data_IF_050108119472
#
_entry.id   IF_050108119472
#
_cell.length_a   1.000
_cell.length_b   1.000
_cell.length_c   1.000
_cell.angle_alpha   90.00
_cell.angle_beta   90.00
_cell.angle_gamma   90.00
#
_symmetry.space_group_name_H-M   'P 1'
#
loop_
_entity.id
_entity.type
_entity.pdbx_description
1 polymer ?
#
# COMPACT_ATOMS: atom_id res chain seq x y z
N UNK A 1 14.35 27.31 -13.19
CA UNK A 1 14.31 26.09 -12.21
C UNK A 1 14.46 25.01 -12.44
N UNK A 2 15.17 24.47 -13.78
CA UNK A 2 15.02 23.40 -14.42
C UNK A 2 15.76 22.18 -13.54
N UNK A 3 16.01 21.12 -13.34
CA UNK A 3 16.72 20.16 -13.61
C UNK A 3 16.85 18.72 -14.13
N UNK A 4 17.75 18.10 -14.09
CA UNK A 4 17.63 16.60 -14.38
C UNK A 4 17.65 15.75 -13.74
N UNK A 5 16.88 14.60 -13.69
CA UNK A 5 16.67 13.60 -12.63
C UNK A 5 16.59 12.15 -13.62
N UNK A 6 17.75 10.83 -13.24
CA UNK A 6 18.02 10.25 -14.53
C UNK A 6 18.24 10.87 -15.79
N UNK A 7 18.66 11.51 -15.96
CA UNK A 7 18.87 12.23 -16.92
C UNK A 7 17.38 12.80 -18.15
N UNK A 8 16.80 12.56 -17.21
CA UNK A 8 15.17 13.43 -17.69
C UNK A 8 15.70 14.93 -17.14
N UNK A 9 15.10 15.82 -17.96
CA UNK A 9 15.09 17.28 -18.12
C UNK A 9 13.49 17.42 -17.18
N UNK A 10 13.54 17.92 -16.55
CA UNK A 10 12.52 18.61 -15.72
C UNK A 10 12.73 20.14 -15.82
N UNK A 11 11.27 20.72 -16.40
CA UNK A 11 11.40 22.71 -16.00
C UNK A 11 11.61 22.73 -14.84
N UNK A 12 10.87 22.34 -13.69
CA UNK A 12 11.14 22.58 -12.57
C UNK A 12 11.26 21.42 -11.62
N UNK A 13 11.76 20.94 -10.42
CA UNK A 13 11.69 19.53 -9.73
C UNK A 13 10.20 19.31 -9.49
N UNK A 14 8.95 19.59 -9.45
CA UNK A 14 8.22 19.37 -8.67
C UNK A 14 7.12 18.34 -9.84
N UNK A 15 7.19 16.92 -9.23
CA UNK A 15 5.97 16.33 -9.93
C UNK A 15 5.12 15.57 -9.35
N UNK A 16 3.84 15.63 -9.44
CA UNK A 16 2.56 14.83 -8.86
C UNK A 16 2.92 13.14 -8.42
N UNK A 17 2.76 12.91 -7.44
CA UNK A 17 2.87 11.30 -6.94
C UNK A 17 1.50 10.70 -8.02
N UNK A 18 2.02 9.34 -8.02
CA UNK A 18 1.22 7.97 -8.50
C UNK A 18 0.50 7.84 -7.38
N UNK A 19 -1.11 8.09 -8.11
CA UNK A 19 -2.28 7.82 -7.41
C UNK A 19 -3.30 8.81 -6.66
N UNK A 20 -2.56 9.80 -7.00
CA UNK A 20 -3.46 11.41 -6.78
C UNK A 20 -3.93 12.12 -7.60
N UNK A 21 -3.67 11.70 -8.65
CA UNK A 21 -4.12 12.87 -10.05
C UNK A 21 -4.41 11.52 -11.32
N UNK A 22 -4.93 10.75 -10.97
CA UNK A 22 -5.14 9.66 -12.26
C UNK A 22 -4.19 9.13 -13.13
N UNK A 23 -4.70 9.58 -14.63
CA UNK A 23 -4.62 9.83 -15.80
C UNK A 23 -4.03 10.87 -16.30
N UNK A 24 -3.92 12.13 -15.23
CA UNK A 24 -3.70 13.09 -15.76
C UNK A 24 -5.20 13.70 -16.81
N UNK A 25 -5.38 13.31 -17.28
CA UNK A 25 -6.71 13.92 -17.93
C UNK A 25 -7.69 14.00 -17.42
N UNK A 26 -7.69 13.75 -16.21
CA UNK A 26 -9.73 13.73 -15.54
C UNK A 26 -9.19 14.81 -14.70
N UNK A 27 -8.35 15.56 -14.52
CA UNK A 27 -8.18 16.82 -13.85
C UNK A 27 -8.29 18.14 -14.69
N UNK A 28 -7.79 17.97 -16.12
CA UNK A 28 -7.48 19.08 -17.13
C UNK A 28 -8.41 20.43 -16.47
N UNK A 29 -9.47 20.03 -16.03
CA UNK A 29 -10.29 21.22 -15.69
C UNK A 29 -10.09 22.07 -14.69
N UNK A 30 -9.17 21.22 -13.63
CA UNK A 30 -8.82 21.63 -12.28
C UNK A 30 -7.45 22.11 -11.89
N UNK A 31 -6.71 21.24 -12.47
CA UNK A 31 -5.45 21.59 -12.30
C UNK A 31 -4.41 21.75 -13.39
N UNK A 32 -3.92 22.70 -13.44
CA UNK A 32 -2.42 23.66 -14.62
C UNK A 32 -1.53 22.21 -14.60
N UNK A 33 -1.56 21.22 -14.86
CA UNK A 33 -0.25 20.14 -15.22
C UNK A 33 0.74 20.91 -16.05
N UNK A 34 0.37 21.53 -16.86
CA UNK A 34 1.27 22.07 -17.82
C UNK A 34 2.73 23.43 -16.94
N UNK A 35 2.11 23.25 -15.51
CA UNK A 35 3.09 24.18 -14.75
C UNK A 35 3.83 23.07 -13.46
N UNK A 36 3.63 21.90 -13.61
CA UNK A 36 4.23 21.06 -12.97
C UNK A 36 6.02 20.70 -14.03
N UNK A 37 6.77 19.99 -12.94
CA UNK A 37 8.07 18.91 -14.19
C UNK A 37 7.36 18.18 -14.76
N UNK A 38 6.79 17.33 -13.98
CA UNK A 38 6.56 16.01 -14.51
C UNK A 38 5.27 15.51 -13.75
N UNK A 39 4.47 14.44 -13.78
CA UNK A 39 3.91 13.76 -13.29
C UNK A 39 3.96 11.94 -13.18
N UNK A 40 3.74 11.14 -12.44
CA UNK A 40 3.45 9.65 -12.19
C UNK A 40 1.87 9.60 -12.69
N UNK A 41 1.73 8.82 -13.96
CA UNK A 41 0.18 7.99 -13.48
C UNK A 41 -0.03 7.25 -12.78
N UNK A 42 -1.51 6.64 -12.51
CA UNK A 42 -1.58 5.44 -11.18
C UNK A 42 -0.78 4.23 -11.81
N UNK A 43 -0.69 3.48 -10.97
CA UNK A 43 0.13 2.60 -11.37
C UNK A 43 -1.07 1.86 -12.20
N UNK A 44 0.17 1.10 -12.85
CA UNK A 44 -0.65 -0.11 -14.15
C UNK A 44 -0.48 -1.92 -13.75
N UNK A 45 -1.60 -2.22 -14.02
CA UNK A 45 -1.26 -3.39 -13.85
C UNK A 45 -1.29 -4.47 -15.43
N UNK A 46 -0.80 -5.84 -15.55
CA UNK A 46 -1.22 -6.44 -16.90
C UNK A 46 -2.77 -6.04 -16.81
N UNK A 47 -3.52 -6.29 -16.30
CA UNK A 47 -4.78 -6.59 -16.29
C UNK A 47 -5.80 -5.29 -15.64
N UNK A 48 -7.06 -4.95 -16.53
CA UNK A 48 -7.81 -4.09 -15.19
C UNK A 48 -8.28 -4.25 -13.95
N UNK A 49 -7.84 -3.56 -12.59
CA UNK A 49 -8.28 -3.59 -11.24
C UNK A 49 -9.07 -2.68 -11.26
N UNK A 50 -10.41 -3.63 -10.00
CA UNK A 50 -11.77 -2.94 -9.45
C UNK A 50 -11.05 -1.83 -8.54
N UNK A 51 -9.87 -2.17 -7.77
CA UNK A 51 -9.46 -2.13 -6.45
C UNK A 51 -10.76 -2.77 -5.45
N UNK A 52 -10.28 -2.02 -4.12
CA UNK A 52 -10.99 -2.55 -3.01
C UNK A 52 -12.69 -1.96 -2.49
N UNK A 53 -13.35 -2.73 -2.29
CA UNK A 53 -14.59 -2.09 -1.55
C UNK A 53 -14.53 -0.57 -0.98
N UNK A 54 -15.49 0.48 -1.61
CA UNK A 54 -15.75 1.42 -0.56
C UNK A 54 -16.20 1.09 1.24
N UNK A 55 -15.61 1.70 1.74
CA UNK A 55 -14.93 3.00 2.06
C UNK A 55 -13.31 2.89 1.69
N UNK A 56 -12.83 3.61 1.09
CA UNK A 56 -11.27 3.29 0.68
C UNK A 56 -10.79 4.72 1.15
N UNK A 57 -10.91 5.90 1.52
CA UNK A 57 -10.09 7.03 1.91
C UNK A 57 -10.87 7.27 3.09
N UNK A 58 -9.72 7.64 4.30
CA UNK A 58 -10.27 8.42 5.53
C UNK A 58 -8.89 9.12 5.88
N UNK A 59 -9.36 10.61 6.70
CA UNK A 59 -8.87 11.59 7.06
C UNK A 59 -8.43 11.38 8.25
N UNK A 60 -7.20 11.17 8.66
CA UNK A 60 -6.88 11.42 9.95
C UNK A 60 -6.25 12.97 9.93
N UNK A 61 -6.18 13.56 11.27
CA UNK A 61 -6.02 14.80 12.24
C UNK A 61 -4.76 15.38 11.11
N UNK A 62 -3.55 14.43 10.48
CA UNK A 62 -2.29 15.13 10.06
C UNK A 62 -1.94 14.39 8.76
N UNK A 63 -3.37 13.93 8.25
CA UNK A 63 -3.11 12.86 6.71
C UNK A 63 -4.35 12.84 6.58
N UNK A 64 -3.93 11.44 6.11
CA UNK A 64 -4.80 10.52 5.63
C UNK A 64 -4.57 9.19 4.49
N UNK A 65 -5.94 8.25 5.25
CA UNK A 65 -5.49 6.63 5.33
C UNK A 65 -6.01 6.58 3.48
N UNK A 66 -5.50 5.12 2.71
CA UNK A 66 -6.12 4.89 2.02
C UNK A 66 -6.05 3.57 2.08
N UNK A 67 -6.78 2.84 0.79
CA UNK A 67 -7.32 1.31 0.42
C UNK A 67 -7.51 1.15 -0.77
N UNK A 68 -7.47 1.99 -1.70
CA UNK A 68 -7.56 2.00 -2.89
C UNK A 68 -7.47 0.55 -3.57
N UNK A 69 -6.81 -0.05 -3.10
CA UNK A 69 -6.90 -1.58 -3.92
C UNK A 69 -5.88 -1.66 -5.19
N UNK A 70 -5.25 -0.57 -5.72
CA UNK A 70 -4.81 -0.46 -6.95
C UNK A 70 -5.48 -0.22 -7.98
N UNK A 71 -6.81 -0.01 -8.01
CA UNK A 71 -7.73 0.52 -9.26
C UNK A 71 -7.19 0.80 -10.69
N UNK A 72 -6.96 0.21 -11.47
CA UNK A 72 -6.71 1.17 -12.62
C UNK A 72 -6.98 0.20 -13.71
N UNK A 73 -6.47 1.07 -14.77
CA UNK A 73 -7.38 0.26 -16.30
C UNK A 73 -6.60 -1.12 -17.17
N UNK A 74 -5.31 -1.25 -16.62
CA UNK A 74 -4.14 -1.73 -17.33
C UNK A 74 -3.39 -1.67 -18.00
N UNK A 75 -2.28 -1.97 -18.49
CA UNK A 75 -1.19 -1.29 -19.39
C UNK A 75 -2.04 -0.77 -20.64
N UNK A 76 -2.47 -1.57 -21.13
CA UNK A 76 -2.63 -2.50 -22.77
C UNK A 76 -3.75 -0.94 -22.68
N UNK A 77 -5.06 -1.05 -21.76
CA UNK A 77 -6.02 0.25 -22.41
C UNK A 77 -5.24 1.48 -21.93
N UNK A 78 -3.89 1.68 -20.93
CA UNK A 78 -2.95 3.05 -20.79
C UNK A 78 -2.95 3.69 -22.11
N UNK A 79 -1.79 2.41 -23.16
CA UNK A 79 -1.39 3.05 -24.29
C UNK A 79 -2.53 3.30 -25.45
N UNK A 80 -3.37 2.77 -25.18
CA UNK A 80 -4.26 2.76 -26.43
C UNK A 80 -5.84 4.06 -25.99
N UNK A 81 -5.94 4.45 -25.27
CA UNK A 81 -6.92 5.21 -25.07
C UNK A 81 -6.28 6.39 -23.98
N UNK A 82 -5.55 6.58 -22.84
CA UNK A 82 -4.96 8.09 -22.04
C UNK A 82 -3.50 8.33 -22.77
N UNK A 83 -2.88 7.80 -22.67
CA UNK A 83 -1.16 7.64 -23.67
C UNK A 83 -1.33 8.96 -24.91
N UNK A 84 -2.16 8.46 -25.85
CA UNK A 84 -2.42 9.57 -26.86
C UNK A 84 -2.49 10.82 -26.61
N UNK A 85 -3.54 11.04 -25.82
CA UNK A 85 -4.10 12.40 -24.92
C UNK A 85 -3.17 13.17 -24.38
N UNK A 86 -1.78 12.58 -23.28
CA UNK A 86 -0.77 12.76 -22.74
C UNK A 86 -0.09 13.23 -23.50
N UNK A 87 0.03 13.20 -24.47
CA UNK A 87 1.17 13.23 -25.75
C UNK A 87 0.76 14.74 -26.44
N UNK A 88 -0.73 15.09 -26.22
CA UNK A 88 -0.89 16.40 -26.29
C UNK A 88 -0.59 17.44 -26.00
N UNK A 89 -0.07 16.61 -24.61
CA UNK A 89 0.12 17.76 -23.29
C UNK A 89 1.80 18.34 -23.44
N UNK A 90 1.64 19.74 -23.77
CA UNK A 90 2.87 20.35 -23.62
C UNK A 90 3.27 20.63 -22.25
N UNK A 91 4.79 20.65 -22.38
CA UNK A 91 5.52 21.59 -21.58
C UNK A 91 5.46 20.24 -20.43
N UNK A 92 4.66 18.83 -20.00
CA UNK A 92 4.79 17.96 -19.01
C UNK A 92 5.50 16.80 -19.30
N UNK A 93 6.36 16.54 -18.16
CA UNK A 93 6.64 14.98 -18.11
C UNK A 93 6.30 14.30 -17.84
N UNK A 94 5.68 12.57 -18.59
CA UNK A 94 5.02 11.81 -17.67
C UNK A 94 5.49 10.56 -17.69
N UNK A 95 5.68 9.79 -16.39
CA UNK A 95 5.96 8.63 -15.79
C UNK A 95 5.13 7.66 -15.54
N UNK A 96 5.47 6.50 -15.92
CA UNK A 96 4.44 5.14 -15.61
C UNK A 96 4.77 4.50 -14.55
N UNK A 97 3.59 4.07 -13.69
CA UNK A 97 3.97 3.91 -12.16
C UNK A 97 3.25 2.38 -12.43
N UNK A 98 4.56 1.22 -12.40
CA UNK A 98 4.62 0.28 -12.38
C UNK A 98 4.12 -0.89 -11.45
N UNK A 99 3.33 -1.52 -11.45
CA UNK A 99 2.96 -2.57 -10.38
C UNK A 99 2.42 -4.22 -10.39
N UNK A 100 2.83 -4.94 -9.66
CA UNK A 100 2.94 -6.52 -10.49
C UNK A 100 2.43 -7.42 -9.16
N UNK A 101 2.06 -8.63 -8.91
CA UNK A 101 1.95 -9.40 -7.73
C UNK A 101 3.01 -10.38 -7.50
N UNK A 102 3.38 -10.53 -9.16
CA UNK A 102 4.54 -11.54 -9.83
C UNK A 102 5.45 -10.85 -10.63
N UNK A 103 7.01 -11.59 -10.48
CA UNK A 103 8.16 -10.90 -11.39
C UNK A 103 7.38 -10.83 -12.91
N UNK A 104 7.00 -11.86 -13.06
CA UNK A 104 6.33 -12.00 -14.67
C UNK A 104 4.86 -10.70 -14.84
N UNK A 105 4.47 -10.15 -13.83
CA UNK A 105 3.57 -9.17 -13.95
C UNK A 105 4.15 -7.75 -14.29
N UNK A 106 5.59 -7.62 -13.66
CA UNK A 106 6.32 -6.25 -13.71
C UNK A 106 6.96 -5.82 -15.52
N UNK A 107 7.57 -7.95 -15.87
CA UNK A 107 8.06 -7.71 -17.21
C UNK A 107 6.86 -7.43 -17.98
N UNK A 108 5.49 -8.05 -18.19
CA UNK A 108 4.75 -8.03 -19.06
C UNK A 108 4.21 -6.59 -19.03
N UNK A 109 3.32 -6.05 -17.82
CA UNK A 109 3.25 -4.50 -17.83
C UNK A 109 4.57 -3.64 -18.68
N UNK A 110 5.25 -3.47 -18.56
CA UNK A 110 7.05 -3.06 -18.79
C UNK A 110 7.21 -3.05 -20.37
N UNK A 111 7.00 -4.30 -21.11
CA UNK A 111 6.71 -4.83 -22.12
C UNK A 111 5.94 -4.13 -22.99
N UNK A 112 4.82 -4.09 -22.42
CA UNK A 112 3.28 -3.16 -23.21
C UNK A 112 3.81 -2.07 -23.19
N UNK A 113 4.71 -1.42 -22.02
CA UNK A 113 4.82 -0.10 -22.06
C UNK A 113 5.58 0.50 -23.35
N UNK A 114 6.52 -0.32 -23.28
CA UNK A 114 7.72 -0.26 -24.51
C UNK A 114 7.12 -0.03 -25.87
N UNK A 115 6.08 -0.45 -26.01
CA UNK A 115 4.88 -0.12 -27.30
C UNK A 115 5.11 1.42 -27.56
N UNK A 116 4.25 2.23 -26.37
CA UNK A 116 3.95 3.33 -26.07
C UNK A 116 5.10 4.41 -26.21
N UNK A 117 5.05 5.40 -26.78
CA UNK A 117 5.43 6.62 -27.18
C UNK A 117 5.40 8.23 -25.94
N UNK A 118 6.19 8.53 -25.73
CA UNK A 118 6.15 9.66 -24.78
C UNK A 118 5.98 9.57 -23.14
N UNK A 119 6.53 7.79 -23.21
CA UNK A 119 6.75 7.94 -21.41
C UNK A 119 8.41 7.93 -21.09
N UNK A 120 8.07 9.05 -20.42
CA UNK A 120 10.21 9.82 -19.93
C UNK A 120 10.52 8.13 -19.08
N UNK A 121 10.09 7.62 -18.31
CA UNK A 121 10.45 6.53 -17.06
C UNK A 121 9.46 5.76 -16.38
N UNK A 122 9.76 4.56 -16.27
CA UNK A 122 9.25 3.70 -15.37
C UNK A 122 9.17 4.15 -13.91
N UNK A 123 8.41 4.19 -12.84
CA UNK A 123 8.29 3.92 -12.10
C UNK A 123 7.87 2.74 -11.05
N UNK A 124 8.22 1.84 -10.80
CA UNK A 124 8.58 0.48 -10.22
C UNK A 124 7.72 0.71 -8.62
N UNK A 125 6.54 0.57 -8.30
CA UNK A 125 5.90 0.51 -7.04
C UNK A 125 6.09 -0.94 -6.42
N UNK A 126 7.41 -1.34 -5.57
CA UNK A 126 6.97 -2.67 -5.19
C UNK A 126 7.10 -2.71 -3.51
N UNK A 127 5.62 -1.96 -3.55
CA UNK A 127 5.22 -2.21 -2.04
C UNK A 127 4.13 -2.81 -2.05
N UNK A 128 3.51 -3.74 -3.32
CA UNK A 128 2.75 -4.55 -3.27
C UNK A 128 3.21 -6.04 -3.17
N UNK A 129 1.85 -6.87 -2.66
CA UNK A 129 2.26 -8.13 -1.56
C UNK A 129 2.66 -8.79 -3.09
N UNK A 130 3.60 -9.74 -2.86
CA UNK A 130 4.17 -11.02 -3.80
C UNK A 130 3.92 -12.21 -3.35
N UNK A 131 2.60 -12.26 -4.51
CA UNK A 131 2.09 -14.10 -4.55
C UNK A 131 2.37 -15.18 -4.31
N UNK A 132 3.81 -15.03 -5.37
CA UNK A 132 4.66 -16.55 -4.93
C UNK A 132 5.48 -16.59 -4.02
N UNK A 133 5.67 -15.26 -3.07
CA UNK A 133 6.20 -15.94 -1.77
C UNK A 133 5.03 -15.76 -0.73
N UNK A 134 4.35 -15.95 -0.81
CA UNK A 134 3.13 -15.64 0.45
C UNK A 134 2.70 -14.68 1.49
N UNK A 135 2.99 -13.53 -0.02
CA UNK A 135 2.21 -12.32 0.68
C UNK A 135 3.27 -11.41 0.69
N UNK A 136 4.51 -11.97 0.76
CA UNK A 136 5.66 -10.56 1.46
C UNK A 136 5.74 -9.47 -0.02
N UNK A 137 5.64 -8.28 0.49
CA UNK A 137 6.17 -6.64 -0.26
C UNK A 137 7.48 -7.36 -1.25
N UNK A 138 7.77 -7.12 -2.19
CA UNK A 138 9.23 -7.29 -3.11
C UNK A 138 9.72 -5.83 -2.22
N UNK A 139 9.25 -5.21 -2.03
CA UNK A 139 10.49 -3.91 -1.47
C UNK A 139 10.98 -3.94 0.31
N UNK A 140 10.16 -5.41 0.13
CA UNK A 140 10.78 -5.65 1.87
C UNK A 140 11.52 -6.58 2.21
N UNK A 141 11.68 -7.60 1.24
CA UNK A 141 12.69 -8.42 0.94
C UNK A 141 13.83 -8.35 0.07
N UNK A 142 15.42 -7.93 0.82
CA UNK A 142 16.38 -7.64 -0.81
C UNK A 142 16.42 -8.85 -1.79
N UNK A 143 16.56 -9.97 -1.59
CA UNK A 143 16.68 -10.96 -2.73
C UNK A 143 14.97 -10.40 -3.90
N UNK A 144 14.17 -10.24 -3.55
CA UNK A 144 13.18 -10.32 -3.94
C UNK A 144 12.65 -8.76 -4.62
N UNK A 145 13.74 -7.58 -3.84
CA UNK A 145 14.15 -6.39 -4.51
C UNK A 145 14.73 -6.87 -5.97
N UNK A 146 15.87 -7.60 -5.28
CA UNK A 146 16.92 -7.79 -6.88
C UNK A 146 16.96 -8.13 -7.82
N UNK A 147 15.81 -9.54 -7.66
CA UNK A 147 15.10 -9.97 -8.52
C UNK A 147 13.98 -8.98 -9.29
N UNK A 148 13.15 -8.66 -9.26
CA UNK A 148 12.56 -8.04 -9.49
C UNK A 148 12.97 -6.90 -10.28
N UNK A 149 13.60 -5.31 -9.99
CA UNK A 149 14.75 -4.81 -10.51
C UNK A 149 15.35 -4.40 -11.44
N UNK A 150 15.99 -6.38 -11.43
CA UNK A 150 16.68 -6.46 -12.55
C UNK A 150 15.79 -7.01 -13.38
N UNK A 151 15.00 -8.38 -13.57
CA UNK A 151 14.05 -8.28 -14.37
C UNK A 151 13.59 -7.33 -15.27
N UNK A 152 13.01 -6.37 -14.51
CA UNK A 152 12.52 -5.21 -15.25
C UNK A 152 13.60 -4.67 -15.91
N UNK A 153 14.54 -4.18 -15.49
CA UNK A 153 16.03 -3.55 -16.45
C UNK A 153 16.33 -3.89 -17.72
N UNK A 154 16.17 -5.36 -17.35
CA UNK A 154 16.10 -6.24 -18.59
C UNK A 154 15.80 -6.11 -19.29
N UNK A 155 14.41 -5.63 -19.15
CA UNK A 155 12.92 -5.45 -20.32
C UNK A 155 13.04 -4.19 -20.48
N UNK A 156 13.38 -3.58 -19.90
CA UNK A 156 13.31 -1.75 -19.86
C UNK A 156 13.97 -1.17 -21.14
N UNK A 157 13.15 0.02 -22.01
CA UNK A 157 14.04 0.51 -22.85
C UNK A 157 14.19 2.33 -22.34
N UNK A 158 13.97 2.28 -20.91
CA UNK A 158 13.85 3.94 -20.13
C UNK A 158 14.12 3.64 -18.99
N UNK A 159 14.90 4.75 -18.46
CA UNK A 159 15.06 4.66 -17.16
C UNK A 159 14.15 4.30 -16.54
N UNK A 160 14.76 3.65 -15.26
CA UNK A 160 13.78 2.86 -13.85
C UNK A 160 13.88 3.78 -12.54
N UNK A 161 12.89 4.20 -12.09
CA UNK A 161 12.99 4.58 -11.00
C UNK A 161 12.53 3.65 -9.98
N UNK A 162 12.79 2.85 -8.44
CA UNK A 162 12.18 2.56 -7.79
C UNK A 162 11.34 3.01 -6.77
N UNK A 163 10.58 3.10 -6.39
CA UNK A 163 9.50 3.74 -5.55
C UNK A 163 9.31 2.30 -4.36
N UNK A 164 10.45 3.08 -2.80
CA UNK A 164 10.42 2.22 -1.98
C UNK A 164 9.76 2.44 -0.84
N UNK A 165 9.36 1.53 -0.24
CA UNK A 165 8.51 1.39 0.75
C UNK A 165 9.17 2.06 2.35
N UNK A 166 8.17 2.58 3.13
CA UNK A 166 8.94 2.76 4.06
C UNK A 166 9.00 1.82 5.50
N UNK A 167 8.11 0.58 5.07
CA UNK A 167 7.77 -0.51 5.74
C UNK A 167 8.97 -1.37 6.20
N UNK A 168 10.10 -1.25 6.64
CA UNK A 168 11.08 -1.93 6.21
C UNK A 168 12.07 -1.99 7.50
N UNK A 169 12.82 -2.73 8.00
CA UNK A 169 14.14 -2.51 8.80
C UNK A 169 14.91 -1.45 8.21
N UNK A 170 16.08 -1.52 7.66
CA UNK A 170 16.40 -0.79 6.60
C UNK A 170 16.40 -0.30 5.42
N UNK A 171 15.58 1.12 5.42
CA UNK A 171 15.24 1.54 3.81
C UNK A 171 17.16 1.92 2.98
N UNK A 172 18.03 2.32 4.11
CA UNK A 172 18.99 2.03 3.39
C UNK A 172 19.67 0.81 2.60
N UNK A 173 19.30 -0.17 2.69
CA UNK A 173 20.03 -1.61 2.80
C UNK A 173 18.91 -1.63 1.48
N UNK A 174 17.71 -1.30 1.26
CA UNK A 174 16.66 -1.22 0.23
C UNK A 174 17.31 -0.44 -0.86
N UNK A 175 17.66 0.37 -0.70
CA UNK A 175 18.23 1.59 -1.52
C UNK A 175 19.06 1.52 -2.17
N UNK A 176 20.11 0.53 -1.69
CA UNK A 176 21.73 0.34 -2.01
C UNK A 176 21.38 -0.85 -2.83
N UNK A 177 20.30 -1.74 -3.10
CA UNK A 177 19.88 -3.20 -3.17
C UNK A 177 19.27 -2.71 -4.58
N UNK A 178 18.60 -1.29 -4.63
CA UNK A 178 17.54 -1.67 -6.29
C UNK A 178 19.02 -0.57 -6.75
N UNK A 179 20.01 0.18 -5.89
CA UNK A 179 20.79 0.38 -6.81
C UNK A 179 21.63 -0.67 -7.83
N UNK A 180 21.96 -1.44 -7.25
CA UNK A 180 23.08 -2.59 -7.72
C UNK A 180 22.69 -3.97 -8.84
N UNK A 181 20.53 -3.75 -8.42
CA UNK A 181 20.22 -4.67 -9.03
C UNK A 181 19.78 -3.18 -10.53
N UNK A 182 19.93 -2.13 -10.64
CA UNK A 182 20.05 -1.18 -11.70
C UNK A 182 18.99 0.02 -12.09
N UNK A 183 18.69 0.16 -10.90
CA UNK A 183 17.64 1.69 -10.79
C UNK A 183 18.52 2.42 -11.45
N UNK A 184 18.11 3.21 -12.02
CA UNK A 184 18.63 4.61 -12.26
C UNK A 184 18.15 6.01 -11.33
N UNK A 185 17.52 5.84 -10.75
CA UNK A 185 16.95 6.21 -9.43
C UNK A 185 15.83 6.06 -8.51
N UNK A 186 15.59 6.60 -7.34
CA UNK A 186 14.60 5.87 -6.56
C UNK A 186 13.61 7.20 -6.07
N UNK A 187 12.21 6.69 -5.49
CA UNK A 187 11.34 7.47 -5.40
C UNK A 187 11.30 7.20 -3.71
N UNK A 188 11.17 8.22 -3.13
CA UNK A 188 11.24 7.76 -1.48
C UNK A 188 10.15 8.31 -0.76
N UNK A 189 9.34 8.06 -0.06
CA UNK A 189 8.93 6.65 -0.06
C UNK A 189 6.98 6.65 0.22
N UNK A 190 6.97 5.58 -0.54
CA UNK A 190 5.08 4.85 -0.30
C UNK A 190 4.64 5.07 1.15
N UNK A 191 3.54 4.81 0.93
CA UNK A 191 2.97 4.90 2.54
C UNK A 191 3.09 4.21 3.53
N UNK A 192 3.05 4.42 5.06
CA UNK A 192 2.92 3.77 6.11
C UNK A 192 2.09 2.80 6.20
N UNK A 193 1.97 2.26 6.49
CA UNK A 193 1.04 0.73 7.39
C UNK A 193 0.25 1.34 8.29
N UNK A 194 -0.65 1.33 8.05
CA UNK A 194 -1.84 2.39 9.80
C UNK A 194 -2.99 2.11 9.65
N UNK A 195 -3.99 1.80 10.41
CA UNK A 195 -5.25 1.42 10.77
C UNK A 195 -5.95 2.89 11.60
N UNK A 196 -7.42 3.41 11.00
CA UNK A 196 -7.85 4.40 11.67
C UNK A 196 -9.16 3.57 12.29
N UNK A 197 -9.42 3.65 13.79
CA UNK A 197 -10.81 2.65 14.47
C UNK A 197 -11.86 3.93 14.58
N UNK A 198 -12.78 3.59 14.62
CA UNK A 198 -14.19 4.44 14.74
C UNK A 198 -14.49 4.55 16.54
N UNK A 199 -14.06 5.27 17.09
CA UNK A 199 -13.76 5.35 18.13
C UNK A 199 -16.01 5.41 18.87
N UNK A 200 -16.69 5.63 18.27
CA UNK A 200 -17.81 5.15 18.11
C UNK A 200 -18.88 3.64 18.12
N UNK A 201 -18.30 3.65 16.98
CA UNK A 201 -18.62 2.06 16.44
C UNK A 201 -17.58 1.17 16.65
N UNK A 202 -15.75 1.09 17.03
CA UNK A 202 -15.13 0.75 17.79
C UNK A 202 -14.84 -0.47 16.23
N UNK A 203 -15.17 -0.20 14.96
CA UNK A 203 -14.78 -1.07 13.87
C UNK A 203 -13.70 -0.07 13.24
N UNK A 204 -12.35 -0.40 12.43
CA UNK A 204 -11.90 -0.29 11.53
C UNK A 204 -12.61 0.62 10.47
N UNK A 205 -12.17 2.00 10.25
CA UNK A 205 -13.01 2.96 9.25
C UNK A 205 -13.19 2.29 7.92
N UNK A 206 -11.89 1.81 7.35
CA UNK A 206 -11.76 1.24 6.11
C UNK A 206 -12.21 0.19 6.07
N UNK A 207 -11.70 -1.24 7.06
CA UNK A 207 -11.55 -2.30 6.62
C UNK A 207 -12.61 -3.17 7.33
N UNK A 208 -14.14 -4.25 6.89
CA UNK A 208 -15.21 -4.51 7.10
C UNK A 208 -14.89 -5.67 7.75
N UNK A 209 -14.13 -6.42 7.52
CA UNK A 209 -13.60 -8.11 8.38
C UNK A 209 -13.34 -8.25 9.97
N UNK A 210 -14.56 -8.74 10.52
CA UNK A 210 -13.68 -9.43 11.94
C UNK A 210 -12.17 -9.46 12.14
N UNK A 211 -12.10 -8.97 13.13
CA UNK A 211 -10.43 -8.49 13.72
C UNK A 211 -10.55 -9.87 14.95
N UNK A 212 -9.39 -10.77 14.82
CA UNK A 212 -8.75 -11.18 16.00
C UNK A 212 -7.95 -11.19 16.54
N UNK A 213 -7.50 -10.61 17.76
CA UNK A 213 -6.70 -9.87 18.87
C UNK A 213 -5.55 -11.40 19.12
N UNK A 214 -4.97 -10.51 19.61
CA UNK A 214 -3.83 -11.84 19.75
C UNK A 214 -2.50 -10.82 20.25
N UNK A 215 -1.65 -11.88 21.32
CA UNK A 215 -0.36 -11.42 21.90
C UNK A 215 -0.96 -10.95 23.18
N UNK A 216 -0.33 -11.65 24.38
CA UNK A 216 -0.03 -11.22 25.62
C UNK A 216 -1.43 -11.42 26.77
N UNK A 217 -2.03 -11.75 25.75
CA UNK A 217 -3.10 -12.54 26.71
C UNK A 217 -3.42 -13.07 27.78
N UNK A 218 -3.31 -13.42 28.99
CA UNK A 218 -2.82 -14.02 29.89
C UNK A 218 -4.46 -14.37 31.48
N UNK A 219 -5.04 -13.30 31.14
CA UNK A 219 -6.57 -13.41 31.84
C UNK A 219 -7.74 -12.86 31.06
N UNK A 220 -8.46 -13.20 31.51
CA UNK A 220 -9.85 -12.30 31.22
C UNK A 220 -10.07 -11.21 30.81
N UNK A 221 -9.55 -10.01 31.97
CA UNK A 221 -9.46 -8.84 31.34
C UNK A 221 -8.94 -8.51 30.19
N UNK A 222 -7.58 -9.13 30.00
CA UNK A 222 -7.26 -9.15 28.95
C UNK A 222 -7.97 -8.99 27.46
N UNK A 223 -8.94 -10.53 27.26
CA UNK A 223 -9.80 -10.76 26.84
C UNK A 223 -10.80 -9.19 26.20
N UNK A 224 -11.11 -8.75 27.59
CA UNK A 224 -11.95 -7.59 27.02
C UNK A 224 -11.27 -6.48 27.10
N UNK A 225 -10.70 -6.86 27.37
CA UNK A 225 -9.54 -4.99 26.63
C UNK A 225 -9.06 -5.35 24.86
N UNK A 226 -9.24 -6.51 24.66
CA UNK A 226 -8.83 -6.98 23.07
C UNK A 226 -10.40 -6.28 22.38
N UNK A 227 -11.22 -6.98 22.96
CA UNK A 227 -12.74 -6.90 22.52
C UNK A 227 -13.31 -5.37 22.84
N UNK A 228 -13.17 -4.14 23.89
CA UNK A 228 -13.07 -3.28 23.80
C UNK A 228 -12.18 -2.27 22.88
N UNK A 229 -11.31 -2.89 22.31
CA UNK A 229 -10.21 -2.21 21.50
C UNK A 229 -10.85 -2.41 20.12
N UNK A 230 -12.11 -3.46 19.53
CA UNK A 230 -12.62 -3.55 18.16
C UNK A 230 -12.03 -4.90 17.69
N UNK A 231 -11.09 -5.92 18.95
CA UNK A 231 -11.49 -7.31 18.07
C UNK A 231 -12.87 -8.28 18.59
N UNK A 232 -13.12 -8.75 17.72
CA UNK A 232 -14.42 -9.82 17.19
C UNK A 232 -14.60 -11.30 18.05
N UNK A 233 -12.82 -11.27 18.45
CA UNK A 233 -12.63 -12.88 18.78
C UNK A 233 -10.77 -12.47 19.58
N UNK A 234 -10.10 -13.42 20.51
CA UNK A 234 -9.11 -13.44 20.73
C UNK A 234 -8.31 -15.10 20.53
N UNK A 235 -7.21 -14.98 20.36
CA UNK A 235 -6.15 -16.08 20.68
C UNK A 235 -5.17 -15.64 21.08
N UNK A 236 -4.81 -16.82 22.09
CA UNK A 236 -4.32 -16.86 23.39
C UNK A 236 -2.63 -18.19 23.10
N UNK A 237 -1.52 -17.22 23.13
CA UNK A 237 -0.20 -18.08 22.88
C UNK A 237 0.16 -18.44 23.78
N UNK A 238 1.65 -17.43 24.63
CA UNK A 238 2.38 -18.05 25.38
C UNK A 238 2.25 -18.59 26.76
N UNK A 239 0.53 -17.74 27.41
CA UNK A 239 0.15 -18.29 28.27
C UNK A 239 0.03 -20.14 28.29
N UNK A 240 -0.59 -20.35 27.12
CA UNK A 240 -0.22 -22.08 27.13
C UNK A 240 0.80 -23.05 27.24
N UNK A 241 1.94 -22.37 26.87
CA UNK A 241 2.94 -22.78 27.24
C UNK A 241 3.55 -23.11 28.55
N UNK A 242 3.44 -21.85 29.40
CA UNK A 242 3.47 -22.11 30.98
C UNK A 242 2.16 -22.70 31.35
N UNK A 243 0.79 -22.64 31.71
CA UNK A 243 -0.02 -23.75 31.70
C UNK A 243 -1.27 -24.12 30.31
N UNK A 244 -0.93 -25.66 30.71
CA UNK A 244 -1.54 -26.14 29.15
C UNK A 244 -2.84 -26.13 29.41
N UNK A 245 -3.31 -26.03 30.01
CA UNK A 245 -5.00 -25.21 30.84
C UNK A 245 -5.20 -23.88 31.20
N UNK A 246 -4.17 -22.82 31.04
CA UNK A 246 -4.84 -21.36 30.35
C UNK A 246 -5.97 -21.26 30.07
N UNK A 247 -6.07 -21.17 28.72
CA UNK A 247 -7.07 -21.29 28.09
C UNK A 247 -9.03 -21.21 28.30
N UNK A 248 -8.90 -23.17 29.20
CA UNK A 248 -10.01 -23.15 29.54
C UNK A 248 -9.89 -22.06 31.18
N UNK A 249 -9.34 -22.13 31.95
CA UNK A 249 -8.70 -21.12 33.31
C UNK A 249 -9.27 -19.70 33.10
N UNK A 250 -9.09 -18.56 31.77
CA UNK A 250 -9.07 -17.74 31.20
C UNK A 250 -10.93 -17.46 30.82
N UNK A 251 -11.49 -18.51 30.31
CA UNK A 251 -12.75 -18.91 30.14
C UNK A 251 -13.69 -18.84 30.94
N UNK A 252 -13.08 -19.64 31.84
CA UNK A 252 -13.44 -19.47 33.51
C UNK A 252 -13.68 -18.20 34.17
N UNK A 253 -12.93 -17.48 34.41
CA UNK A 253 -12.28 -16.24 34.76
C UNK A 253 -13.21 -15.38 33.68
N UNK A 254 -13.44 -15.00 32.64
CA UNK A 254 -14.21 -14.58 31.90
C UNK A 254 -15.34 -14.81 32.05
N UNK A 255 -16.36 -15.65 32.11
CA UNK A 255 -17.68 -16.23 32.70
C UNK A 255 -18.01 -15.60 33.70
N UNK A 256 -16.65 -15.54 34.90
CA UNK A 256 -16.73 -14.96 36.19
C UNK A 256 -17.28 -13.35 36.26
N UNK A 257 -16.22 -12.81 35.00
CA UNK A 257 -16.15 -11.76 34.85
C UNK A 257 -17.10 -10.99 34.53
N UNK A 258 -18.08 -11.84 33.41
CA UNK A 258 -19.24 -11.03 32.68
C UNK A 258 -20.41 -11.10 33.74
N UNK A 259 -20.31 -12.05 34.60
CA UNK A 259 -21.72 -12.31 35.82
C UNK A 259 -21.05 -11.13 36.48
N UNK A 260 -20.14 -10.78 37.11
CA UNK A 260 -19.38 -9.50 37.82
C UNK A 260 -20.01 -8.70 37.74
N UNK A 261 -19.94 -8.31 36.39
CA UNK A 261 -20.34 -6.73 35.31
C UNK A 261 -21.14 -6.63 34.44
N UNK A 262 -22.32 -7.56 34.88
CA UNK A 262 -23.64 -7.49 34.23
C UNK A 262 -23.26 -7.41 32.79
N UNK A 263 -22.68 -8.28 31.95
CA UNK A 263 -22.19 -8.59 31.00
C UNK A 263 -23.27 -9.54 30.47
N UNK A 264 -24.37 -9.70 29.41
CA UNK A 264 -25.06 -10.59 29.03
C UNK A 264 -24.97 -10.86 27.44
N UNK A 265 -24.04 -9.99 26.68
CA UNK A 265 -23.68 -10.25 25.61
C UNK A 265 -22.04 -9.86 25.83
N UNK A 266 -21.16 -10.82 25.56
CA UNK A 266 -19.62 -10.50 24.69
C UNK A 266 -19.48 -9.34 23.66
N UNK A 267 -20.23 -9.78 22.71
CA UNK A 267 -20.07 -9.32 21.83
C UNK A 267 -20.97 -7.40 21.87
N UNK A 268 -21.59 -7.15 22.68
CA UNK A 268 -21.50 -5.91 23.47
C UNK A 268 -20.44 -5.31 23.90
N UNK A 269 -19.17 -5.78 24.20
CA UNK A 269 -18.03 -5.31 24.55
C UNK A 269 -17.22 -5.17 23.05
N UNK A 270 -17.31 -5.60 22.26
CA UNK A 270 -16.61 -5.51 20.75
C UNK A 270 -16.52 -3.79 20.47
N UNK A 271 -15.39 -3.44 20.03
CA UNK A 271 -15.45 -2.09 21.00
C UNK A 271 -16.07 -1.26 21.97
N UNK A 272 -16.08 -1.64 23.62
CA UNK A 272 -16.60 -0.68 24.13
C UNK A 272 -15.51 -0.13 24.97
N UNK A 273 -14.78 0.34 24.92
CA UNK A 273 -13.99 1.61 25.22
C UNK A 273 -14.19 2.54 25.25
N UNK A 274 -14.16 3.48 26.46
CA UNK A 274 -14.32 4.85 26.65
C UNK A 274 -13.14 5.16 27.32
N UNK A 275 -12.80 5.95 26.14
CA UNK A 275 -11.67 7.26 27.00
C UNK A 275 -11.98 8.55 27.03
N UNK A 276 -11.65 8.79 28.45
CA UNK A 276 -11.93 10.13 28.95
C UNK A 276 -10.94 11.35 27.74
#
# INVERSE_FOLDING_TARGET
MSVSFAGIQLKNPVIAASGTFGYGIEFEDVVHLDKLGGFVVKGLSREPMAGNPPPRLYETPAGMLNAIGLQNIGARAFILEKLPKLREMKNIVVFANVFGYTREDYEHVVQILNEGEGIAAYELNVSCPNTEYGGIQFGSDPRSLDEVVSTVRRNSQRPLIVKLSPNVTSIAQMAHVAQEAGADALSLVNTFVAMAIDAETRKPRIVKIPVIGMGGISTAVDIVEFMLAGATAVQIGTASYWDPVATEKIVAELQTWCAEHNVERLADLTGGMVME
#
